data_IF_563604826477
#
_entry.id   IF_563604826477
#
_cell.length_a   1.000
_cell.length_b   1.000
_cell.length_c   1.000
_cell.angle_alpha   90.00
_cell.angle_beta   90.00
_cell.angle_gamma   90.00
#
_symmetry.space_group_name_H-M   'P 1'
#
loop_
_entity.id
_entity.type
_entity.pdbx_description
1 polymer ?
#
# COMPACT_ATOMS: atom_id res chain seq x y z
N UNK A 1 -2.10 -37.33 -2.54
CA UNK A 1 -0.62 -36.20 -3.30
C UNK A 1 0.20 -35.58 -2.86
N UNK A 2 1.06 -35.21 -3.12
CA UNK A 2 1.93 -34.68 -3.17
C UNK A 2 2.47 -33.25 -2.82
N UNK A 3 1.13 -32.58 -3.57
CA UNK A 3 1.47 -30.78 -3.78
C UNK A 3 -0.36 -30.97 -4.20
N UNK A 4 -1.21 -29.91 -3.09
CA UNK A 4 -2.13 -29.34 -3.58
C UNK A 4 -2.57 -28.80 -4.75
N UNK A 5 -1.50 -27.50 -5.04
CA UNK A 5 -1.77 -27.25 -6.23
C UNK A 5 -0.12 -27.69 -6.93
N UNK A 6 0.22 -28.02 -8.32
CA UNK A 6 1.10 -28.27 -9.01
C UNK A 6 1.18 -27.33 -10.28
N UNK A 7 1.77 -26.59 -10.20
CA UNK A 7 1.75 -25.74 -11.72
C UNK A 7 3.66 -26.44 -12.28
N UNK A 8 2.70 -26.91 -13.50
CA UNK A 8 4.06 -27.66 -14.35
C UNK A 8 4.71 -26.73 -15.96
N UNK A 9 5.86 -26.64 -15.99
CA UNK A 9 6.67 -26.21 -17.38
C UNK A 9 6.16 -24.85 -16.98
N UNK A 10 6.12 -23.64 -16.73
CA UNK A 10 6.04 -22.52 -16.37
C UNK A 10 7.33 -21.68 -17.11
N UNK A 11 7.43 -20.30 -17.51
CA UNK A 11 8.70 -19.42 -17.05
C UNK A 11 8.70 -18.60 -15.84
N UNK A 12 9.88 -19.35 -15.00
CA UNK A 12 9.44 -18.98 -13.92
C UNK A 12 10.48 -17.62 -13.66
N UNK A 13 9.62 -16.26 -12.86
CA UNK A 13 10.55 -14.97 -13.29
C UNK A 13 10.49 -14.97 -11.43
N UNK A 14 11.63 -14.78 -10.76
CA UNK A 14 11.10 -14.91 -8.83
C UNK A 14 12.75 -14.08 -8.65
N UNK A 15 12.64 -13.08 -7.81
CA UNK A 15 13.54 -12.16 -6.89
C UNK A 15 14.96 -13.24 -6.84
N UNK A 16 14.73 -14.66 -6.46
CA UNK A 16 15.52 -15.16 -5.78
C UNK A 16 17.05 -15.55 -7.02
N UNK A 17 16.15 -15.89 -8.33
CA UNK A 17 17.66 -15.43 -8.81
C UNK A 17 18.11 -14.47 -10.00
N UNK A 18 17.62 -13.17 -9.50
CA UNK A 18 17.96 -12.22 -9.99
C UNK A 18 17.10 -11.72 -11.16
N UNK A 19 15.92 -12.09 -11.44
CA UNK A 19 14.57 -12.21 -12.13
C UNK A 19 15.07 -12.87 -13.48
N UNK A 20 15.93 -13.79 -13.51
CA UNK A 20 16.94 -14.47 -14.65
C UNK A 20 15.30 -16.04 -15.31
N UNK A 21 14.82 -15.49 -16.28
CA UNK A 21 14.13 -16.82 -16.61
C UNK A 21 13.87 -17.51 -17.04
N UNK A 22 13.68 -18.67 -16.40
CA UNK A 22 13.41 -20.33 -16.32
C UNK A 22 12.60 -20.66 -16.57
N UNK A 23 12.30 -22.05 -17.40
CA UNK A 23 11.44 -23.14 -17.97
C UNK A 23 11.64 -23.82 -16.44
N UNK A 24 10.32 -23.98 -15.53
CA UNK A 24 10.53 -24.87 -14.27
C UNK A 24 9.32 -25.09 -13.84
N UNK A 25 9.02 -26.16 -12.68
CA UNK A 25 7.77 -26.03 -12.33
C UNK A 25 7.70 -25.49 -10.70
N UNK A 26 6.11 -25.06 -10.03
CA UNK A 26 6.43 -25.09 -8.94
C UNK A 26 5.08 -25.98 -7.81
N UNK A 27 5.33 -26.44 -7.02
CA UNK A 27 4.69 -27.47 -6.03
C UNK A 27 3.96 -26.70 -4.84
N UNK A 28 2.96 -26.37 -4.48
CA UNK A 28 2.33 -25.71 -3.02
C UNK A 28 1.96 -26.28 -2.60
N UNK A 29 1.53 -27.06 -0.82
CA UNK A 29 1.52 -27.55 0.00
C UNK A 29 0.82 -26.53 0.69
N UNK A 30 -0.89 -26.77 1.32
CA UNK A 30 -1.43 -25.81 2.33
C UNK A 30 -1.32 -24.46 1.97
N UNK A 31 -1.03 -23.60 2.47
CA UNK A 31 -0.47 -22.49 1.71
C UNK A 31 1.32 -22.01 1.62
N UNK A 32 1.95 -22.53 1.48
CA UNK A 32 3.41 -22.31 0.84
C UNK A 32 3.75 -23.26 -0.05
N UNK A 33 4.59 -22.51 -1.17
CA UNK A 33 5.16 -23.17 -1.94
C UNK A 33 6.49 -23.71 -1.43
N UNK A 34 6.59 -25.11 -1.97
CA UNK A 34 7.28 -26.26 -1.01
C UNK A 34 8.53 -26.84 -1.74
N UNK A 35 8.19 -26.58 -3.46
CA UNK A 35 9.11 -26.82 -4.11
C UNK A 35 9.17 -25.75 -5.10
N UNK A 36 10.28 -25.28 -5.67
CA UNK A 36 10.89 -24.57 -7.40
C UNK A 36 11.82 -25.43 -7.78
N UNK A 37 11.44 -25.85 -9.22
CA UNK A 37 12.18 -26.93 -9.38
C UNK A 37 12.98 -26.63 -11.34
N UNK A 38 13.99 -26.54 -12.07
CA UNK A 38 13.59 -27.13 -13.32
C UNK A 38 13.06 -28.72 -13.57
N UNK A 39 12.04 -28.28 -14.68
CA UNK A 39 11.64 -30.09 -15.07
C UNK A 39 10.62 -29.31 -14.57
N UNK A 40 9.60 -30.98 -15.18
CA UNK A 40 7.82 -31.18 -14.65
C UNK A 40 7.48 -31.75 -13.68
N UNK A 41 6.48 -31.17 -12.85
CA UNK A 41 5.37 -32.08 -11.98
C UNK A 41 4.71 -32.55 -12.66
N UNK A 42 4.40 -34.27 -12.30
CA UNK A 42 3.87 -35.25 -12.89
C UNK A 42 2.16 -34.43 -12.10
N UNK A 43 1.16 -34.42 -13.38
CA UNK A 43 0.04 -34.34 -12.70
C UNK A 43 -0.77 -35.59 -11.50
N UNK A 44 -0.40 -36.57 -11.57
CA UNK A 44 -0.44 -37.68 -10.50
C UNK A 44 0.19 -37.16 -8.82
N UNK A 45 0.92 -36.20 -9.10
CA UNK A 45 1.34 -35.77 -7.78
C UNK A 45 0.12 -34.71 -7.18
N UNK A 46 -0.20 -33.87 -7.97
CA UNK A 46 -1.38 -32.85 -7.40
C UNK A 46 -2.75 -33.18 -7.04
N UNK A 47 -2.95 -32.24 -6.59
CA UNK A 47 -4.82 -32.32 -6.06
C UNK A 47 -5.33 -31.33 -7.73
N UNK A 48 -4.72 -30.40 -8.04
CA UNK A 48 -4.93 -29.22 -8.71
C UNK A 48 -3.51 -29.05 -9.78
N UNK A 49 -3.78 -29.48 -10.81
CA UNK A 49 -2.16 -29.32 -11.82
C UNK A 49 -2.81 -28.60 -12.44
N UNK A 50 -2.11 -27.46 -12.98
CA UNK A 50 -1.88 -26.84 -13.74
C UNK A 50 -0.84 -26.60 -15.42
N UNK A 51 -1.37 -26.67 -16.50
CA UNK A 51 0.08 -26.43 -17.84
C UNK A 51 0.24 -24.93 -17.47
N UNK A 52 1.45 -24.67 -17.44
CA UNK A 52 2.37 -23.80 -17.34
C UNK A 52 3.02 -23.30 -18.86
N UNK A 53 2.77 -23.97 -19.73
CA UNK A 53 3.78 -24.15 -21.02
C UNK A 53 3.09 -22.44 -21.30
N UNK A 54 3.76 -22.01 -21.80
CA UNK A 54 3.63 -20.49 -22.78
C UNK A 54 3.50 -19.74 -21.63
N UNK A 55 3.24 -19.43 -20.04
CA UNK A 55 2.92 -18.68 -19.17
C UNK A 55 3.86 -18.32 -18.55
N UNK A 56 3.88 -16.99 -18.22
CA UNK A 56 5.01 -16.72 -16.33
C UNK A 56 4.30 -16.71 -15.89
N UNK A 57 5.08 -16.95 -14.80
CA UNK A 57 4.54 -17.48 -13.28
C UNK A 57 5.75 -16.65 -12.30
N UNK A 58 5.68 -15.26 -11.90
CA UNK A 58 6.19 -14.93 -11.28
C UNK A 58 5.53 -14.42 -9.29
N UNK A 59 6.03 -14.05 -8.24
CA UNK A 59 5.56 -13.56 -7.23
C UNK A 59 4.13 -12.72 -7.66
N UNK A 60 3.07 -12.80 -6.34
CA UNK A 60 1.84 -11.70 -6.62
C UNK A 60 2.26 -10.35 -6.36
N UNK A 61 1.63 -9.90 -6.97
CA UNK A 61 2.41 -8.29 -7.15
C UNK A 61 1.30 -7.96 -5.52
N UNK A 62 2.08 -6.67 -4.86
CA UNK A 62 1.55 -5.99 -3.99
C UNK A 62 1.35 -4.24 -3.67
N UNK A 63 0.15 -4.17 -3.45
CA UNK A 63 -0.60 -2.71 -3.33
C UNK A 63 -0.36 -2.36 -1.81
N UNK A 64 0.60 -1.39 -2.26
CA UNK A 64 1.23 -0.65 -0.41
C UNK A 64 0.10 0.28 0.00
N UNK A 65 -0.93 0.80 -1.17
CA UNK A 65 -1.19 2.21 -0.70
C UNK A 65 -2.86 2.07 -1.27
N UNK A 66 -3.87 1.53 -1.08
CA UNK A 66 -5.15 2.28 -1.68
C UNK A 66 -6.43 2.71 -0.91
N UNK A 67 -7.21 3.03 -1.37
CA UNK A 67 -8.74 3.79 -0.77
C UNK A 67 -9.30 2.59 -1.40
N UNK A 68 -10.06 1.79 -0.84
CA UNK A 68 -11.45 0.79 -1.82
C UNK A 68 -12.46 1.16 -1.72
N UNK A 69 -12.80 2.06 -1.04
CA UNK A 69 -14.05 2.53 -1.45
C UNK A 69 -14.43 3.89 -1.81
N UNK A 70 -13.19 4.14 -2.87
CA UNK A 70 -13.16 5.01 -4.09
C UNK A 70 -13.10 4.74 -4.90
N UNK A 71 -13.55 3.29 -5.38
CA UNK A 71 -13.55 2.66 -6.41
C UNK A 71 -14.90 3.43 -7.44
N UNK A 72 -16.06 3.58 -6.81
CA UNK A 72 -17.35 3.82 -7.35
C UNK A 72 -17.37 5.87 -7.42
N UNK A 73 -16.34 6.23 -6.88
CA UNK A 73 -16.26 7.41 -6.93
C UNK A 73 -15.16 7.73 -8.24
N UNK A 74 -14.72 6.80 -9.38
CA UNK A 74 -13.98 6.50 -10.38
C UNK A 74 -13.93 7.73 -11.69
N UNK A 75 -13.57 8.60 -11.85
CA UNK A 75 -13.61 9.94 -13.20
C UNK A 75 -14.28 10.85 -12.05
N UNK A 76 -14.94 11.10 -11.15
CA UNK A 76 -15.50 12.20 -10.27
C UNK A 76 -13.99 13.19 -10.35
N UNK A 77 -13.25 12.86 -9.68
CA UNK A 77 -12.39 13.64 -9.67
C UNK A 77 -11.11 13.93 -10.70
N UNK A 78 -11.48 13.32 -11.57
CA UNK A 78 -10.97 14.26 -13.31
C UNK A 78 -10.72 15.74 -13.51
N UNK A 79 -9.49 15.83 -13.76
CA UNK A 79 -9.14 17.36 -13.97
C UNK A 79 -9.02 18.09 -12.78
N UNK A 80 -8.89 17.73 -12.15
CA UNK A 80 -8.97 18.42 -10.22
C UNK A 80 -7.75 18.21 -9.63
N UNK A 81 -7.14 18.76 -9.15
CA UNK A 81 -6.41 18.64 -7.75
C UNK A 81 -6.75 18.26 -6.37
N UNK A 82 -6.17 17.50 -5.29
CA UNK A 82 -6.65 16.69 -4.49
C UNK A 82 -7.62 18.31 -3.99
N UNK A 83 -6.75 19.44 -3.89
CA UNK A 83 -7.35 20.40 -2.87
C UNK A 83 -8.81 20.90 -3.36
N UNK A 84 -9.24 20.77 -4.75
CA UNK A 84 -9.93 21.13 -5.68
C UNK A 84 -11.20 20.11 -5.44
N UNK A 85 -10.73 18.91 -5.28
CA UNK A 85 -11.70 17.98 -4.96
C UNK A 85 -11.68 17.84 -3.30
N UNK A 86 -11.40 18.21 -2.22
CA UNK A 86 -11.80 18.12 -1.24
C UNK A 86 -12.58 19.20 -0.88
N UNK A 87 -12.25 20.30 -1.69
CA UNK A 87 -12.98 21.22 -1.78
C UNK A 87 -14.75 20.91 -2.52
N UNK A 88 -14.95 20.70 -3.64
CA UNK A 88 -16.01 20.02 -4.22
C UNK A 88 -16.48 18.82 -3.12
N UNK A 89 -16.09 17.19 -2.68
CA UNK A 89 -16.76 17.01 -2.33
C UNK A 89 -16.47 16.63 -0.80
N UNK A 90 -15.05 16.57 -0.25
CA UNK A 90 -15.19 16.58 1.24
C UNK A 90 -15.90 17.52 2.09
N UNK A 91 -16.03 18.96 1.81
CA UNK A 91 -15.52 19.86 2.84
C UNK A 91 -17.67 19.69 2.64
N UNK A 92 -17.95 19.52 1.58
CA UNK A 92 -19.23 19.69 1.36
C UNK A 92 -20.43 18.72 2.41
N UNK A 93 -19.30 17.68 2.71
CA UNK A 93 -20.52 16.08 3.08
C UNK A 93 -20.70 15.52 2.11
N UNK A 94 -20.34 15.46 0.75
CA UNK A 94 -21.32 15.00 -0.52
C UNK A 94 -20.73 13.63 -0.45
N UNK A 95 -19.75 13.20 -0.35
CA UNK A 95 -19.10 12.01 -0.61
C UNK A 95 -19.90 10.88 0.84
N UNK A 96 -19.94 11.38 1.75
CA UNK A 96 -20.22 10.45 3.34
C UNK A 96 -21.74 10.75 2.99
N UNK A 97 -22.58 11.53 2.18
CA UNK A 97 -24.23 11.39 2.21
C UNK A 97 -24.72 10.84 1.21
N UNK A 98 -23.67 10.47 -0.40
CA UNK A 98 -24.19 9.79 -0.96
C UNK A 98 -23.56 8.09 -1.05
N UNK A 99 -22.63 7.92 -0.18
CA UNK A 99 -22.20 6.59 -0.10
C UNK A 99 -22.71 5.89 0.68
N UNK A 100 -23.42 5.19 0.91
CA UNK A 100 -23.53 4.15 2.60
C UNK A 100 -22.82 3.29 2.63
N UNK A 101 -22.87 2.43 3.77
CA UNK A 101 -22.20 1.53 3.81
C UNK A 101 -22.44 0.18 3.25
N UNK A 102 -23.12 -0.09 2.56
CA UNK A 102 -23.66 -1.09 1.59
C UNK A 102 -22.67 -0.82 0.09
N UNK A 103 -23.06 0.64 -0.38
CA UNK A 103 -21.94 1.03 -1.56
C UNK A 103 -20.61 0.73 -0.95
N UNK A 104 -20.28 1.39 0.20
CA UNK A 104 -18.89 1.01 0.42
C UNK A 104 -17.63 -0.14 0.48
N UNK A 105 -18.73 -1.47 0.59
CA UNK A 105 -19.06 -2.46 0.49
C UNK A 105 -18.40 -3.35 -0.87
N UNK A 106 -19.60 -2.63 -1.56
CA UNK A 106 -19.58 -3.50 -3.23
C UNK A 106 -18.04 -2.34 -3.58
N UNK A 107 -17.76 -1.26 -3.20
CA UNK A 107 -16.10 -0.36 -3.66
C UNK A 107 -15.55 -1.28 -3.83
N UNK A 108 -15.52 -1.70 -2.39
CA UNK A 108 -14.36 -2.60 -1.87
C UNK A 108 -14.41 -3.99 -2.63
N UNK A 109 -15.03 -4.70 -2.95
CA UNK A 109 -15.07 -5.69 -3.53
C UNK A 109 -14.44 -5.64 -5.15
N UNK A 110 -15.39 -4.53 -5.58
CA UNK A 110 -14.90 -4.52 -7.18
C UNK A 110 -13.23 -3.82 -6.99
N UNK A 111 -12.57 -2.96 -6.22
CA UNK A 111 -11.28 -2.97 -5.79
C UNK A 111 -10.63 -4.65 -5.95
N UNK A 112 -10.89 -5.03 -4.98
CA UNK A 112 -10.36 -6.39 -4.76
C UNK A 112 -10.23 -7.10 -5.91
N UNK A 113 -11.21 -7.07 -6.83
CA UNK A 113 -11.76 -8.46 -7.89
C UNK A 113 -10.64 -7.56 -8.49
N UNK A 114 -9.97 -6.02 -9.00
CA UNK A 114 -9.88 -5.35 -9.78
C UNK A 114 -8.17 -5.69 -10.23
N UNK A 115 -8.24 -5.25 -8.44
CA UNK A 115 -6.66 -5.87 -8.35
C UNK A 115 -6.10 -7.28 -8.24
N UNK A 116 -7.14 -8.34 -7.97
CA UNK A 116 -6.92 -9.72 -8.62
C UNK A 116 -6.72 -10.36 -10.18
N UNK A 117 -7.30 -9.55 -10.69
CA UNK A 117 -8.08 -10.06 -11.93
C UNK A 117 -6.16 -9.15 -12.40
N UNK A 118 -5.46 -8.17 -12.18
CA UNK A 118 -3.87 -7.36 -12.51
C UNK A 118 -3.30 -8.18 -11.89
N UNK A 119 -3.29 -9.05 -11.11
CA UNK A 119 -2.29 -10.12 -10.76
C UNK A 119 -1.53 -9.63 -8.70
N UNK A 120 -2.29 -8.76 -8.49
CA UNK A 120 -2.66 -8.08 -7.12
C UNK A 120 -2.67 -9.02 -6.14
N UNK A 121 -2.02 -9.89 -5.24
CA UNK A 121 -2.19 -10.89 -4.53
C UNK A 121 -2.63 -10.01 -2.81
N UNK A 122 -1.89 -9.00 -2.82
CA UNK A 122 -1.79 -8.65 -1.39
C UNK A 122 -2.02 -6.57 -1.21
N UNK A 123 -3.13 -6.21 -0.61
CA UNK A 123 -3.46 -5.00 -1.05
C UNK A 123 -3.15 -4.17 0.40
N UNK A 124 -2.70 -3.47 0.67
CA UNK A 124 -3.15 -2.29 1.70
C UNK A 124 -4.33 -1.07 1.46
N UNK A 125 -4.98 -1.47 2.36
CA UNK A 125 -6.24 -0.43 2.29
C UNK A 125 -6.62 0.24 3.35
N UNK A 126 -6.36 2.28 3.13
CA UNK A 126 -6.37 2.77 4.22
C UNK A 126 -8.03 3.23 4.00
N UNK A 127 -8.52 3.28 5.67
CA UNK A 127 -10.03 3.39 5.32
C UNK A 127 -10.19 4.66 5.86
N UNK A 128 -11.23 5.48 5.50
CA UNK A 128 -11.33 6.85 5.94
C UNK A 128 -12.58 6.62 6.75
N UNK A 129 -12.77 6.71 8.04
CA UNK A 129 -13.88 6.76 9.33
C UNK A 129 -14.12 5.35 9.38
N UNK A 130 -13.15 4.89 9.73
CA UNK A 130 -14.02 4.20 11.18
C UNK A 130 -14.83 2.67 10.10
N UNK A 131 -14.84 2.01 10.50
CA UNK A 131 -15.09 0.41 9.90
C UNK A 131 -14.68 -0.72 9.51
N UNK A 132 -13.68 -1.03 10.42
CA UNK A 132 -12.84 -2.49 10.03
C UNK A 132 -13.27 -3.56 9.17
N UNK A 133 -14.60 -3.26 10.41
CA UNK A 133 -15.72 -5.01 9.63
C UNK A 133 -16.34 -4.67 8.89
N UNK A 134 -16.40 -3.85 7.79
CA UNK A 134 -16.56 -3.94 6.19
C UNK A 134 -15.44 -4.39 5.57
N UNK A 135 -14.13 -3.70 5.65
CA UNK A 135 -13.81 -3.95 5.41
C UNK A 135 -12.99 -5.09 4.94
N UNK A 136 -12.55 -6.20 6.51
CA UNK A 136 -12.45 -7.28 6.66
C UNK A 136 -13.18 -7.93 5.87
N UNK A 137 -14.85 -7.94 6.01
CA UNK A 137 -16.18 -8.91 5.25
C UNK A 137 -15.47 -8.70 3.95
N UNK A 138 -15.44 -7.57 3.01
CA UNK A 138 -14.96 -7.32 2.06
C UNK A 138 -14.08 -7.99 1.16
N UNK A 139 -12.56 -8.20 1.85
CA UNK A 139 -11.06 -8.98 2.00
C UNK A 139 -11.88 -10.70 1.93
N UNK A 140 -12.56 -10.60 3.23
CA UNK A 140 -12.60 -12.09 3.29
C UNK A 140 -13.55 -12.41 2.14
N UNK A 141 -14.86 -12.57 1.48
CA UNK A 141 -15.67 -12.67 0.51
C UNK A 141 -14.93 -13.16 -0.94
N UNK A 142 -13.75 -11.41 -1.12
CA UNK A 142 -13.33 -11.62 -2.46
C UNK A 142 -12.23 -12.86 -2.00
N UNK A 143 -11.22 -12.86 -1.09
CA UNK A 143 -10.35 -14.00 -1.15
C UNK A 143 -9.21 -13.42 -0.85
N UNK A 144 -8.87 -11.98 -0.99
CA UNK A 144 -7.45 -11.51 -1.21
C UNK A 144 -6.89 -11.34 0.01
N UNK A 145 -5.61 -11.46 0.01
CA UNK A 145 -4.94 -11.29 0.89
C UNK A 145 -4.57 -9.65 1.43
N UNK A 146 -4.58 -8.89 2.77
CA UNK A 146 -3.95 -7.47 3.08
C UNK A 146 -4.04 -7.28 4.16
N UNK A 147 -3.50 -5.78 4.69
CA UNK A 147 -3.68 -5.01 5.31
C UNK A 147 -4.65 -3.68 5.65
N UNK A 148 -5.71 -3.60 6.83
CA UNK A 148 -6.19 -2.55 6.90
C UNK A 148 -5.67 -1.62 7.95
N UNK A 149 -5.63 -0.57 7.50
CA UNK A 149 -5.44 0.59 8.20
C UNK A 149 -6.65 1.63 8.65
N UNK A 150 -7.13 1.08 9.74
CA UNK A 150 -8.35 1.96 10.26
C UNK A 150 -7.73 3.33 11.33
N UNK A 151 -8.40 4.43 11.18
CA UNK A 151 -8.70 5.53 11.77
C UNK A 151 -8.63 5.55 13.22
N UNK A 152 -8.41 5.31 14.25
CA UNK A 152 -8.15 5.45 15.69
C UNK A 152 -8.97 6.73 16.26
N UNK A 153 -8.89 7.44 15.42
CA UNK A 153 -9.65 8.46 16.23
C UNK A 153 -10.97 8.14 15.77
N UNK A 154 -12.17 8.82 16.84
CA UNK A 154 -14.10 8.53 16.87
C UNK A 154 -13.99 9.34 15.24
N UNK A 155 -13.98 10.64 15.10
CA UNK A 155 -13.90 11.08 13.91
C UNK A 155 -13.11 12.40 13.39
N UNK A 156 -13.13 12.79 12.50
CA UNK A 156 -12.03 13.71 12.31
C UNK A 156 -12.49 15.02 13.19
N UNK A 157 -13.48 15.89 13.49
CA UNK A 157 -14.36 16.70 14.53
C UNK A 157 -13.46 16.39 15.40
N UNK A 158 -13.14 15.37 15.85
CA UNK A 158 -12.67 15.23 17.32
C UNK A 158 -11.46 14.78 17.14
N UNK A 159 -10.39 14.66 16.63
CA UNK A 159 -9.51 14.41 16.55
C UNK A 159 -8.43 14.18 17.71
N UNK A 160 -8.66 14.57 18.84
CA UNK A 160 -8.41 14.10 20.60
C UNK A 160 -9.00 13.08 21.09
N UNK A 161 -10.21 12.44 20.40
CA UNK A 161 -11.34 11.49 21.04
C UNK A 161 -10.78 10.38 20.05
N UNK A 162 -9.86 9.02 20.91
CA UNK A 162 -9.84 8.30 20.23
C UNK A 162 -10.62 7.09 20.85
N UNK A 163 -11.13 5.79 20.05
CA UNK A 163 -12.05 4.42 19.88
C UNK A 163 -11.27 3.76 21.57
N UNK A 164 -12.07 3.28 21.88
CA UNK A 164 -11.51 2.78 23.32
C UNK A 164 -10.86 1.68 22.48
N UNK A 165 -10.18 0.93 23.75
CA UNK A 165 -9.35 -0.47 23.86
C UNK A 165 -9.66 -1.25 23.45
N UNK A 166 -10.93 -1.87 23.96
CA UNK A 166 -11.57 -2.62 23.55
C UNK A 166 -12.09 -2.71 21.90
N UNK A 167 -12.33 -1.92 21.19
CA UNK A 167 -12.85 -1.56 20.29
C UNK A 167 -11.31 -2.23 19.57
N UNK A 168 -10.28 -1.67 19.70
CA UNK A 168 -9.01 -1.71 18.73
C UNK A 168 -8.38 -3.60 19.20
N UNK A 169 -8.90 -4.02 20.37
CA UNK A 169 -8.71 -5.16 20.50
C UNK A 169 -9.52 -6.51 19.59
N UNK A 170 -11.26 -5.72 19.54
CA UNK A 170 -11.65 -6.48 18.90
C UNK A 170 -11.42 -6.13 17.29
N UNK A 171 -10.85 -5.01 16.54
CA UNK A 171 -11.02 -5.14 15.31
C UNK A 171 -9.74 -5.59 15.04
N UNK A 172 -8.51 -5.94 15.88
CA UNK A 172 -7.26 -6.26 15.75
C UNK A 172 -7.63 -8.28 15.58
N UNK A 173 -7.93 -8.65 16.39
CA UNK A 173 -8.45 -9.59 16.38
C UNK A 173 -9.57 -10.02 15.38
N UNK A 174 -10.21 -9.50 14.79
CA UNK A 174 -10.68 -9.64 13.41
C UNK A 174 -10.15 -9.78 12.08
N UNK A 175 -9.56 -8.78 11.71
CA UNK A 175 -8.09 -8.89 11.09
C UNK A 175 -7.14 -10.14 11.57
N UNK A 176 -6.83 -10.61 12.21
CA UNK A 176 -6.28 -11.95 12.59
C UNK A 176 -7.25 -12.70 12.30
N UNK A 177 -7.87 -13.09 13.04
CA UNK A 177 -8.71 -14.07 12.48
C UNK A 177 -9.37 -14.60 11.05
N UNK A 178 -9.37 -12.87 10.17
CA UNK A 178 -9.52 -13.35 8.67
C UNK A 178 -8.15 -13.31 8.01
N UNK A 179 -7.14 -13.75 8.69
CA UNK A 179 -5.61 -13.30 8.49
C UNK A 179 -5.65 -12.44 7.25
N UNK A 180 -5.44 -11.20 7.88
CA UNK A 180 -5.15 -9.70 7.57
C UNK A 180 -4.35 -9.10 8.30
N UNK A 181 -3.43 -8.13 8.44
CA UNK A 181 -2.64 -7.60 9.17
C UNK A 181 -3.45 -5.95 9.44
N UNK A 182 -3.39 -5.92 10.92
CA UNK A 182 -4.36 -4.58 11.36
C UNK A 182 -2.99 -3.48 11.40
N UNK A 183 -3.36 -2.18 10.75
CA UNK A 183 -2.66 -1.16 10.83
C UNK A 183 -3.78 -0.37 11.50
N UNK A 184 -2.74 0.69 11.85
CA UNK A 184 -3.39 2.22 12.25
C UNK A 184 -3.02 3.28 11.60
N UNK A 185 -4.02 3.95 10.90
CA UNK A 185 -4.22 4.61 9.59
C UNK A 185 -4.95 6.40 9.88
N UNK A 186 -5.34 6.89 8.50
CA UNK A 186 -5.84 8.12 8.57
C UNK A 186 -5.19 9.38 9.20
N UNK A 187 -3.82 8.93 9.36
CA UNK A 187 -2.85 10.31 9.80
C UNK A 187 -2.74 11.12 8.21
N UNK A 188 -2.57 12.71 8.27
CA UNK A 188 -2.64 13.84 7.37
C UNK A 188 -1.66 14.61 8.13
N UNK A 189 -1.16 15.22 7.19
CA UNK A 189 -0.69 16.54 7.92
C UNK A 189 -1.11 17.95 8.47
N UNK A 190 -2.36 18.23 7.79
CA UNK A 190 -3.34 19.37 8.49
C UNK A 190 -3.54 18.58 10.01
N UNK A 191 -3.47 17.46 9.96
CA UNK A 191 -3.67 17.02 11.90
C UNK A 191 -2.66 16.75 12.61
N UNK A 192 -1.45 17.22 12.13
CA UNK A 192 -0.42 17.10 13.16
C UNK A 192 -0.09 17.97 14.20
N UNK A 193 -0.34 17.35 15.43
CA UNK A 193 -0.45 18.00 16.63
C UNK A 193 0.64 17.17 17.35
N UNK A 194 2.05 17.18 18.16
CA UNK A 194 2.96 16.33 18.56
C UNK A 194 2.34 15.44 19.67
N UNK A 195 1.39 16.12 20.21
CA UNK A 195 0.69 15.32 22.08
C UNK A 195 -0.41 14.04 21.40
N UNK A 196 -0.84 14.32 20.15
CA UNK A 196 -2.28 13.48 19.26
C UNK A 196 -1.33 12.74 18.65
N UNK A 197 -0.01 13.00 18.13
CA UNK A 197 0.70 11.87 17.10
C UNK A 197 1.68 11.06 18.19
N UNK A 198 2.28 11.31 19.21
CA UNK A 198 2.67 10.46 20.29
C UNK A 198 1.73 9.67 20.57
N UNK A 199 0.37 9.83 21.17
CA UNK A 199 -0.36 9.36 21.75
C UNK A 199 -0.76 7.84 20.78
N UNK A 200 -1.05 8.42 19.41
CA UNK A 200 -1.35 7.42 18.13
C UNK A 200 -0.48 6.74 18.00
N UNK A 201 1.27 7.38 18.71
CA UNK A 201 2.63 6.49 18.52
C UNK A 201 2.09 5.19 20.04
N UNK A 202 2.04 5.70 20.71
CA UNK A 202 1.78 4.70 22.12
C UNK A 202 1.02 3.23 21.77
N UNK A 203 -0.29 3.94 21.18
CA UNK A 203 -1.35 2.60 21.51
C UNK A 203 -0.79 1.73 20.77
N UNK A 204 -0.22 2.25 19.17
CA UNK A 204 0.76 1.58 18.24
C UNK A 204 1.12 0.38 18.73
N UNK A 205 2.21 1.09 19.48
CA UNK A 205 3.76 0.34 19.73
C UNK A 205 2.93 -0.73 20.80
N UNK A 206 1.86 -0.61 21.87
CA UNK A 206 1.14 -1.15 23.53
C UNK A 206 0.45 -2.42 22.46
N UNK A 207 0.09 -2.13 20.98
CA UNK A 207 -0.78 -3.19 20.52
C UNK A 207 -0.09 -3.77 19.27
N UNK A 208 1.15 -3.96 19.38
CA UNK A 208 2.01 -4.41 18.34
C UNK A 208 1.43 -3.83 16.75
N UNK A 209 1.37 -3.03 16.07
CA UNK A 209 0.60 -2.39 14.86
C UNK A 209 1.53 -1.82 14.15
N UNK A 210 1.47 -1.34 12.72
CA UNK A 210 2.02 -0.82 11.96
C UNK A 210 1.59 0.62 12.34
N UNK A 211 1.98 1.69 11.52
CA UNK A 211 1.25 2.96 11.66
C UNK A 211 1.49 3.62 10.04
N UNK A 212 0.11 3.92 8.93
CA UNK A 212 0.15 4.30 7.92
C UNK A 212 -0.01 5.88 7.73
N UNK A 213 0.79 6.97 7.45
CA UNK A 213 0.25 8.21 6.99
C UNK A 213 0.25 8.66 5.63
N UNK A 214 -0.49 9.88 5.59
CA UNK A 214 0.08 10.49 4.43
C UNK A 214 0.73 11.40 4.21
N UNK A 215 2.16 11.44 3.56
CA UNK A 215 3.12 12.15 3.74
C UNK A 215 3.85 13.08 2.93
N UNK A 216 4.18 14.23 3.44
CA UNK A 216 5.06 15.22 2.21
C UNK A 216 4.10 14.77 1.01
N UNK A 217 2.88 15.08 0.42
CA UNK A 217 2.00 14.14 -0.50
C UNK A 217 2.47 15.52 -1.52
N UNK A 218 1.82 16.64 -0.64
CA UNK A 218 1.83 18.02 -1.89
C UNK A 218 1.95 19.27 -0.88
N UNK A 219 1.66 20.47 -1.76
CA UNK A 219 2.41 21.47 -1.29
C UNK A 219 1.71 22.25 -0.47
N UNK A 220 0.19 21.89 -0.53
CA UNK A 220 -0.45 23.10 0.84
C UNK A 220 -0.34 22.27 1.89
N UNK A 221 -0.51 21.28 2.02
CA UNK A 221 -0.33 20.79 3.47
C UNK A 221 1.47 20.54 3.60
N UNK A 222 2.15 20.90 3.26
CA UNK A 222 3.48 21.37 3.62
C UNK A 222 3.34 22.59 4.23
N UNK A 223 2.94 23.30 3.00
CA UNK A 223 2.43 24.70 3.64
C UNK A 223 1.64 24.69 5.00
N UNK A 224 0.86 23.83 5.36
CA UNK A 224 -0.12 24.15 6.94
C UNK A 224 1.18 23.88 8.10
N UNK A 225 1.91 22.75 7.48
CA UNK A 225 3.31 22.13 8.61
C UNK A 225 4.26 23.19 8.87
N UNK A 226 4.57 23.67 8.00
CA UNK A 226 5.80 25.07 7.63
C UNK A 226 4.53 26.51 8.58
N UNK A 227 3.89 26.62 8.30
CA UNK A 227 2.91 27.76 9.00
C UNK A 227 2.86 27.29 10.65
N UNK A 228 2.75 26.00 10.84
CA UNK A 228 2.45 25.79 12.73
C UNK A 228 3.61 25.74 13.05
N UNK A 229 4.63 24.53 11.95
CA UNK A 229 5.85 24.51 13.37
C UNK A 229 7.72 24.74 12.47
N UNK A 230 7.44 26.05 11.53
CA UNK A 230 8.55 26.24 11.04
C UNK A 230 9.57 25.51 10.61
N UNK A 231 8.82 24.06 10.11
CA UNK A 231 9.55 23.00 9.48
C UNK A 231 8.80 21.80 8.66
N UNK A 232 9.64 21.17 8.09
CA UNK A 232 8.26 20.10 7.08
C UNK A 232 8.11 18.94 7.92
N UNK A 233 7.09 18.32 7.32
CA UNK A 233 6.35 16.84 7.79
C UNK A 233 7.54 16.20 8.01
N UNK A 234 8.27 15.72 7.52
CA UNK A 234 9.29 14.72 7.75
C UNK A 234 10.46 15.02 8.86
N UNK A 235 10.77 16.41 8.70
CA UNK A 235 11.88 16.64 9.64
C UNK A 235 10.77 16.74 11.05
N UNK A 236 9.61 17.27 11.26
CA UNK A 236 9.09 17.45 12.07
C UNK A 236 8.85 15.75 12.85
N UNK A 237 8.39 15.01 12.19
CA UNK A 237 8.16 13.64 12.52
C UNK A 237 9.36 13.20 13.27
N UNK A 238 10.35 13.75 12.76
CA UNK A 238 11.89 12.94 12.75
C UNK A 238 12.41 13.35 13.98
N UNK A 239 12.35 14.70 14.60
CA UNK A 239 12.30 15.54 15.86
C UNK A 239 11.56 15.23 16.75
N UNK A 240 10.55 14.36 16.62
CA UNK A 240 9.48 14.40 17.60
C UNK A 240 9.72 12.62 17.86
N UNK A 241 10.35 12.05 17.17
CA UNK A 241 10.76 10.57 17.68
C UNK A 241 9.92 10.03 17.08
N UNK A 242 9.01 9.81 15.98
CA UNK A 242 7.63 9.41 15.93
C UNK A 242 8.24 8.99 14.16
N UNK A 243 9.07 8.60 13.69
CA UNK A 243 9.65 8.22 12.69
C UNK A 243 10.38 6.88 13.31
N UNK A 244 9.80 5.28 12.41
CA UNK A 244 10.47 4.42 13.02
C UNK A 244 10.06 3.21 11.90
N UNK A 245 10.83 1.94 12.05
CA UNK A 245 10.49 0.96 11.08
C UNK A 245 9.15 0.19 11.23
N UNK A 246 8.29 0.95 11.93
CA UNK A 246 6.43 0.68 12.15
C UNK A 246 5.54 1.61 11.26
N UNK A 247 6.35 2.45 10.60
CA UNK A 247 6.13 3.81 10.05
C UNK A 247 6.23 3.37 8.55
N UNK A 248 5.02 3.56 8.08
CA UNK A 248 4.46 3.69 6.16
C UNK A 248 4.47 5.26 5.87
N UNK A 249 5.00 5.12 5.21
CA UNK A 249 5.03 7.04 4.62
C UNK A 249 4.49 6.84 3.51
N UNK A 250 3.09 7.31 3.08
CA UNK A 250 2.75 7.12 1.30
C UNK A 250 3.23 8.57 1.05
N UNK A 251 3.20 8.75 -0.65
CA UNK A 251 2.83 9.31 -1.45
C UNK A 251 5.14 9.87 -1.29
N UNK A 252 5.40 10.48 -0.12
CA UNK A 252 6.67 11.09 0.17
C UNK A 252 7.32 12.08 -1.14
N UNK A 253 6.34 12.77 -1.47
CA UNK A 253 6.21 13.55 -3.15
C UNK A 253 7.76 14.65 -2.56
N UNK A 254 7.12 15.52 -1.75
CA UNK A 254 8.04 16.43 -1.47
C UNK A 254 9.24 16.13 -0.20
N UNK A 255 9.84 14.70 -0.43
CA UNK A 255 11.25 15.08 0.51
C UNK A 255 12.47 15.70 0.19
N UNK A 256 12.84 16.32 0.90
CA UNK A 256 14.37 17.05 0.65
C UNK A 256 15.69 16.29 0.78
N UNK A 257 16.77 15.91 -0.12
CA UNK A 257 18.29 15.60 0.42
C UNK A 257 18.33 14.71 1.96
N UNK A 258 17.82 15.36 2.92
CA UNK A 258 18.41 16.26 4.00
C UNK A 258 17.00 14.94 4.80
N UNK A 259 15.65 14.88 4.60
CA UNK A 259 14.61 14.58 4.67
C UNK A 259 14.90 12.77 4.42
N UNK A 260 15.63 12.72 3.03
CA UNK A 260 15.63 11.23 2.46
C UNK A 260 16.45 10.21 3.80
N UNK A 261 17.83 11.01 4.14
CA UNK A 261 18.31 10.44 5.11
C UNK A 261 17.90 10.29 6.55
N UNK A 262 16.93 11.40 7.09
CA UNK A 262 16.00 10.99 8.23
C UNK A 262 15.31 9.72 7.86
N UNK A 263 14.46 9.81 6.63
CA UNK A 263 14.11 8.72 6.43
C UNK A 263 14.88 7.33 6.76
N UNK A 264 15.78 7.60 6.02
CA UNK A 264 16.75 6.01 6.17
C UNK A 264 17.43 5.73 7.62
N UNK A 265 17.63 6.76 8.31
CA UNK A 265 18.13 6.55 9.42
C UNK A 265 17.17 6.20 10.24
N UNK A 266 15.82 6.33 10.62
CA UNK A 266 14.49 5.47 10.98
C UNK A 266 14.25 4.56 10.35
N UNK A 267 14.66 4.27 9.87
CA UNK A 267 14.09 2.75 8.83
C UNK A 267 12.80 2.86 8.49
N UNK A 268 12.00 4.14 7.89
CA UNK A 268 10.70 4.25 7.72
C UNK A 268 10.82 3.58 6.60
N UNK A 269 9.23 3.31 6.06
CA UNK A 269 9.18 2.82 4.81
C UNK A 269 8.60 3.58 3.87
N UNK A 270 7.95 3.56 2.45
CA UNK A 270 7.73 4.43 2.15
C UNK A 270 6.53 3.79 0.86
N UNK A 271 5.53 4.10 0.63
CA UNK A 271 4.58 3.87 -0.62
C UNK A 271 4.47 4.77 -1.41
N UNK A 272 4.89 4.39 -3.00
CA UNK A 272 4.62 5.68 -3.69
C UNK A 272 3.76 5.16 -4.94
N UNK A 273 2.99 6.29 -5.46
CA UNK A 273 1.62 6.26 -6.21
C UNK A 273 1.64 6.77 -7.42
N UNK A 274 3.11 6.47 -8.15
CA UNK A 274 3.08 7.33 -9.25
C UNK A 274 1.87 7.93 -10.21
N UNK A 275 0.66 7.05 -10.60
CA UNK A 275 0.04 7.72 -11.53
C UNK A 275 -1.17 8.59 -10.89
N UNK A 276 -1.12 8.27 -9.27
CA UNK A 276 -1.84 9.18 -8.50
C UNK A 276 -1.78 10.67 -8.56
N UNK A 277 -0.21 10.87 -8.33
CA UNK A 277 0.37 11.80 -7.99
C UNK A 277 0.60 12.53 -9.41
N UNK A 278 0.97 12.18 -10.43
CA UNK A 278 0.97 12.35 -11.94
C UNK A 278 -0.48 13.18 -12.05
N UNK A 279 -1.87 12.57 -11.86
CA UNK A 279 -3.68 12.75 -12.29
C UNK A 279 -3.22 13.95 -11.64
N UNK A 280 -3.50 13.89 -10.50
CA UNK A 280 -3.86 14.91 -9.28
C UNK A 280 -2.86 16.07 -9.46
N UNK A 281 -1.57 16.01 -9.95
CA UNK A 281 -0.38 17.16 -10.23
C UNK A 281 -0.03 17.13 -8.96
N UNK A 282 0.32 16.15 -7.90
CA UNK A 282 1.03 16.56 -6.69
C UNK A 282 2.50 16.23 -6.97
N UNK A 283 3.11 16.07 -7.90
CA UNK A 283 4.27 16.42 -8.36
C UNK A 283 5.07 14.83 -8.48
N UNK A 284 6.70 14.86 -8.08
CA UNK A 284 7.09 13.65 -8.49
C UNK A 284 8.15 13.30 -7.48
N UNK A 285 7.79 12.39 -6.37
CA UNK A 285 8.59 11.79 -5.86
C UNK A 285 10.21 11.63 -6.12
N UNK A 286 11.22 11.64 -4.99
CA UNK A 286 12.86 11.66 -5.27
C UNK A 286 13.07 10.05 -5.03
N UNK A 287 12.05 9.62 -5.55
CA UNK A 287 12.28 7.82 -5.66
C UNK A 287 13.69 7.25 -5.56
N UNK A 288 14.17 7.66 -6.98
CA UNK A 288 15.75 7.03 -7.39
C UNK A 288 16.79 7.21 -6.03
N UNK A 289 16.47 8.60 -4.92
CA UNK A 289 17.48 8.85 -4.20
C UNK A 289 17.17 8.19 -2.99
N UNK A 290 15.81 8.38 -2.92
CA UNK A 290 15.24 7.43 -2.29
C UNK A 290 15.87 5.74 -1.63
N UNK A 291 15.93 5.12 -2.69
CA UNK A 291 16.53 3.87 -3.47
C UNK A 291 17.88 3.83 -3.10
N UNK A 292 18.39 4.91 -3.21
CA UNK A 292 20.03 4.94 -3.50
C UNK A 292 20.52 5.13 -1.88
N UNK A 293 19.60 5.52 -1.33
CA UNK A 293 19.57 5.63 0.52
C UNK A 293 19.55 4.78 1.57
N UNK A 294 19.07 3.40 0.61
CA UNK A 294 18.80 2.03 0.89
C UNK A 294 17.14 2.03 1.53
N UNK A 295 16.37 3.16 1.42
CA UNK A 295 14.58 3.14 1.99
C UNK A 295 13.97 2.12 1.40
N UNK A 296 13.24 1.64 1.66
CA UNK A 296 12.00 0.15 1.28
C UNK A 296 11.18 0.98 0.53
N UNK A 297 11.23 0.66 -0.70
CA UNK A 297 9.98 1.42 -1.61
C UNK A 297 8.74 0.61 -2.18
N UNK A 298 7.59 0.82 -1.45
CA UNK A 298 6.86 0.14 -1.97
C UNK A 298 5.74 0.65 -3.21
N UNK A 299 5.07 0.29 -4.36
CA UNK A 299 4.04 0.78 -4.89
C UNK A 299 3.10 0.60 -4.85
N UNK A 300 2.35 1.78 -4.82
CA UNK A 300 0.44 1.73 -4.40
C UNK A 300 -0.41 2.27 -5.80
N UNK A 301 -1.94 1.90 -5.70
CA UNK A 301 -2.59 2.85 -6.43
C UNK A 301 -3.73 3.88 -5.79
N UNK A 302 -3.39 4.16 -4.93
CA UNK A 302 -4.34 5.40 -3.97
C UNK A 302 -5.66 4.81 -4.51
N UNK A 303 -6.78 5.55 -3.78
CA UNK A 303 -7.77 5.59 -4.73
C UNK A 303 -8.34 5.20 -6.27
N UNK A 304 -8.89 4.84 -6.80
CA UNK A 304 -9.46 5.07 -8.22
C UNK A 304 -9.93 6.20 -8.69
N UNK A 305 -10.56 6.67 -7.49
CA UNK A 305 -10.99 8.36 -7.76
C UNK A 305 -9.50 9.37 -8.10
N UNK A 306 -8.49 9.25 -7.26
CA UNK A 306 -7.18 9.96 -7.63
C UNK A 306 -6.28 9.10 -8.76
N UNK A 307 -6.77 7.89 -9.52
CA UNK A 307 -5.74 7.33 -9.90
C UNK A 307 -6.67 6.26 -11.17
N UNK A 308 -7.66 6.76 -11.37
CA UNK A 308 -8.60 5.87 -11.96
C UNK A 308 -8.54 4.45 -12.40
N UNK A 309 -7.57 3.86 -11.84
CA UNK A 309 -6.91 2.25 -12.08
C UNK A 309 -6.50 1.80 -10.35
N UNK A 310 -6.89 0.46 -10.33
CA UNK A 310 -6.27 -0.11 -9.07
C UNK A 310 -5.13 -1.60 -9.68
N UNK A 311 -4.51 -1.09 -11.04
CA UNK A 311 -3.37 -1.69 -11.47
C UNK A 311 -2.19 -1.58 -11.45
N UNK A 312 -1.21 -2.96 -10.31
CA UNK A 312 0.11 -2.04 -9.86
C UNK A 312 0.57 -2.24 -11.26
N UNK A 313 0.96 -3.19 -12.14
CA UNK A 313 1.23 -3.02 -13.55
C UNK A 313 1.57 -1.61 -14.33
N UNK A 314 0.16 -1.08 -14.18
CA UNK A 314 0.18 0.50 -14.37
C UNK A 314 1.70 1.38 -14.08
N UNK A 315 1.20 1.21 -12.63
CA UNK A 315 2.09 1.97 -11.51
C UNK A 315 3.60 1.64 -12.21
N UNK A 316 3.57 0.15 -12.31
CA UNK A 316 5.29 -0.19 -12.62
C UNK A 316 6.09 0.77 -13.83
N UNK A 317 4.74 0.91 -15.01
CA UNK A 317 5.32 1.52 -15.83
C UNK A 317 5.43 3.19 -15.80
N UNK A 318 4.28 3.31 -15.26
CA UNK A 318 4.22 4.78 -14.45
C UNK A 318 5.94 5.63 -13.85
N UNK A 319 6.18 4.32 -12.79
CA UNK A 319 7.67 4.83 -12.63
C UNK A 319 8.50 4.85 -13.07
N UNK A 320 8.57 3.96 -13.78
CA UNK A 320 9.57 3.72 -15.07
C UNK A 320 9.94 4.69 -16.43
N UNK A 321 8.58 5.33 -16.86
CA UNK A 321 8.64 6.29 -17.33
C UNK A 321 9.04 7.57 -16.83
N UNK A 322 8.09 8.17 -15.69
CA UNK A 322 8.28 9.45 -15.19
C UNK A 322 9.96 9.47 -14.83
N UNK A 323 10.42 8.84 -14.43
CA UNK A 323 11.84 8.70 -13.22
C UNK A 323 13.08 8.66 -14.77
N UNK A 324 12.70 7.71 -15.76
CA UNK A 324 13.40 8.09 -16.92
C UNK A 324 13.21 9.55 -17.48
N UNK A 325 12.10 10.04 -17.57
CA UNK A 325 11.95 11.67 -17.69
C UNK A 325 12.63 12.96 -17.15
N UNK A 326 12.42 12.49 -15.70
CA UNK A 326 12.79 13.58 -14.85
C UNK A 326 14.49 13.31 -14.05
N UNK A 327 14.98 11.93 -14.38
CA UNK A 327 16.02 11.46 -13.54
C UNK A 327 17.49 11.07 -14.83
N UNK A 328 16.44 11.00 -16.02
CA UNK A 328 17.05 9.96 -16.79
C UNK A 328 17.41 8.65 -16.98
N UNK A 329 17.59 8.12 -18.09
CA UNK A 329 18.08 6.62 -18.60
C UNK A 329 18.67 5.92 -17.20
N UNK A 330 18.00 4.85 -16.91
CA UNK A 330 18.69 4.12 -15.53
C UNK A 330 18.65 4.82 -14.01
N UNK A 331 18.28 5.81 -14.16
CA UNK A 331 17.72 5.94 -12.62
C UNK A 331 16.78 5.39 -11.87
N UNK A 332 15.96 4.50 -12.90
CA UNK A 332 15.65 3.07 -11.92
C UNK A 332 15.53 2.44 -12.80
N UNK A 333 15.89 0.58 -12.63
CA UNK A 333 16.20 -0.11 -13.47
C UNK A 333 14.93 -1.04 -12.95
N UNK A 334 14.30 -1.79 -13.95
CA UNK A 334 13.27 -2.54 -14.06
C UNK A 334 13.39 -3.38 -13.04
N UNK A 335 14.27 -3.95 -12.72
CA UNK A 335 14.81 -4.70 -11.18
C UNK A 335 14.09 -3.89 -10.20
N UNK A 336 14.23 -3.31 -9.55
CA UNK A 336 14.12 -2.31 -8.72
C UNK A 336 12.89 -1.96 -8.70
N UNK A 337 12.11 -1.69 -9.99
CA UNK A 337 10.81 -1.55 -10.18
C UNK A 337 9.81 -2.52 -9.87
N UNK A 338 9.97 -3.85 -10.48
CA UNK A 338 9.51 -5.17 -10.10
C UNK A 338 9.49 -5.42 -8.51
N UNK A 339 11.46 -5.23 -7.72
CA UNK A 339 11.08 -5.39 -6.07
C UNK A 339 10.29 -4.48 -5.40
N UNK A 340 9.97 -3.29 -5.87
CA UNK A 340 8.77 -2.24 -5.12
C UNK A 340 7.48 -3.18 -5.84
N UNK A 341 7.37 -3.64 -6.34
CA UNK A 341 5.87 -4.38 -7.15
C UNK A 341 5.58 -5.43 -6.23
N UNK A 342 6.62 -6.39 -5.69
CA UNK A 342 7.08 -7.78 -5.20
C UNK A 342 7.49 -7.40 -3.68
N UNK A 343 8.67 -7.71 -3.87
CA UNK A 343 9.07 -8.24 -2.14
C UNK A 343 9.07 -7.22 -1.78
N UNK A 344 9.97 -5.80 -1.85
CA UNK A 344 9.82 -4.64 -0.94
C UNK A 344 8.39 -4.45 -0.59
N UNK A 345 7.36 -4.47 -1.07
CA UNK A 345 5.87 -4.59 -0.94
C UNK A 345 5.44 -5.91 0.03
N UNK A 346 6.47 -7.05 0.08
CA UNK A 346 6.33 -7.61 1.00
C UNK A 346 6.83 -7.51 2.04
N UNK A 347 8.29 -7.15 2.08
CA UNK A 347 8.87 -6.40 3.27
C UNK A 347 8.26 -5.22 3.98
N UNK A 348 7.23 -4.40 3.44
CA UNK A 348 7.03 -3.12 4.08
C UNK A 348 5.73 -3.26 4.91
N UNK A 349 5.44 -4.71 4.94
CA UNK A 349 4.22 -5.58 5.56
C UNK A 349 5.01 -6.64 6.43
N UNK A 350 5.84 -7.05 6.23
CA UNK A 350 6.55 -7.99 7.38
C UNK A 350 6.28 -9.56 7.18
N UNK A 351 6.18 -9.56 5.62
CA UNK A 351 5.86 -10.65 4.81
C UNK A 351 6.74 -11.18 4.36
N UNK A 352 8.32 -11.52 4.76
CA UNK A 352 9.35 -11.66 4.17
C UNK A 352 9.42 -13.34 4.17
N UNK A 353 8.79 -13.48 5.33
CA UNK A 353 8.94 -15.19 5.77
C UNK A 353 7.64 -16.00 5.10
N UNK A 354 7.07 -15.14 3.73
CA UNK A 354 6.15 -15.67 3.59
C UNK A 354 5.65 -15.70 1.88
N UNK A 355 7.17 -14.90 1.77
CA UNK A 355 7.55 -14.63 -0.05
C UNK A 355 8.59 -15.15 -0.58
#
# INVERSE_FOLDING_TARGET
MKYDVGISNAIIVSSHNGYEPFIGSIGVKETRITCVMHGEIEKEECEIWIDGTGKILMPGLVNGHCHGDMTLARGLGDDMTLLEQNHAFADTGWFYTLINDEDRFYSRQLTYCEALLSGTTFIMENMYWGLGKESVRAMKEVGIRGALAEDIRIDFMRPDEFVSGEFLDEYKKQCEEAGLIPVIGGISEEDYETKRLKRIRDIAGQKGMMITCHLAENTWRREIVQQRYQTSAIDYLYHNNLLDENVIGSHVVYATGEEIHQLAQSNAKVVNTPLCEMKICDGIAPIPEMVQNGIRVCLGTDGAMWNNSNDIFREMKGMSLIHTMNSGIRSLDTKTILDMATVNGAMCFDLEKDY
#
